data_IF_222185380676
#
_entry.id   IF_222185380676
#
_cell.length_a   1.000
_cell.length_b   1.000
_cell.length_c   1.000
_cell.angle_alpha   90.00
_cell.angle_beta   90.00
_cell.angle_gamma   90.00
#
_symmetry.space_group_name_H-M   'P 1'
#
loop_
_entity.id
_entity.type
_entity.pdbx_description
1 polymer ?
#
# COMPACT_ATOMS: atom_id res chain seq x y z
N UNK A 1 1.78 12.51 11.19
CA UNK A 1 1.42 13.99 10.48
C UNK A 1 0.22 13.56 9.62
N UNK A 2 -0.86 14.27 9.72
CA UNK A 2 -1.81 14.27 9.02
C UNK A 2 -1.43 14.66 7.17
N UNK A 3 -1.75 13.63 6.23
CA UNK A 3 -1.97 14.51 4.87
C UNK A 3 -2.70 14.66 4.78
N UNK A 4 -3.19 16.24 5.09
CA UNK A 4 -4.52 16.84 4.42
C UNK A 4 -4.88 17.32 2.94
N UNK A 5 -4.85 16.45 2.28
CA UNK A 5 -5.40 16.86 0.42
C UNK A 5 -6.31 17.85 0.52
N UNK A 6 -6.52 18.81 -0.35
CA UNK A 6 -7.13 20.13 -0.68
C UNK A 6 -7.19 20.03 -2.04
N UNK A 7 -8.50 19.84 -2.53
CA UNK A 7 -8.91 20.13 -3.67
C UNK A 7 -9.60 21.50 -4.12
N UNK A 8 -8.77 22.40 -4.68
CA UNK A 8 -9.44 23.74 -5.31
C UNK A 8 -9.72 23.85 -6.38
N UNK A 9 -11.38 24.25 -6.57
CA UNK A 9 -11.90 24.27 -8.19
C UNK A 9 -11.98 26.25 -8.46
N UNK A 10 -11.47 26.25 -9.63
CA UNK A 10 -11.43 27.68 -10.32
C UNK A 10 -11.85 27.15 -12.00
N UNK A 11 -13.04 28.29 -12.28
CA UNK A 11 -13.89 28.19 -13.33
C UNK A 11 -12.93 27.71 -15.05
N UNK A 12 -13.37 26.37 -15.41
CA UNK A 12 -12.61 26.56 -16.92
C UNK A 12 -13.77 26.27 -17.61
N UNK A 13 -13.64 26.47 -18.52
CA UNK A 13 -14.25 26.28 -20.23
C UNK A 13 -12.71 25.50 -20.73
N UNK A 14 -13.23 24.20 -21.16
CA UNK A 14 -12.55 23.79 -21.89
C UNK A 14 -10.94 22.96 -21.64
N UNK A 15 -10.94 21.25 -21.49
CA UNK A 15 -9.64 20.39 -21.79
C UNK A 15 -8.51 20.77 -20.67
N UNK A 16 -8.44 19.42 -19.61
CA UNK A 16 -8.04 19.29 -18.64
C UNK A 16 -6.50 18.89 -19.33
N UNK A 17 -5.22 19.51 -18.69
CA UNK A 17 -4.27 18.76 -18.74
C UNK A 17 -3.74 18.58 -17.47
N UNK A 18 -3.16 17.90 -16.49
CA UNK A 18 -2.46 17.76 -15.55
C UNK A 18 -1.02 17.71 -16.30
N UNK A 19 -0.24 18.87 -15.05
CA UNK A 19 1.04 18.68 -15.17
C UNK A 19 1.08 18.64 -13.51
N UNK A 20 2.48 17.39 -13.22
CA UNK A 20 2.55 16.89 -12.17
C UNK A 20 3.96 17.79 -11.66
N UNK A 21 4.20 18.02 -10.65
CA UNK A 21 5.77 18.70 -10.42
C UNK A 21 5.77 19.88 -10.32
N UNK A 22 5.51 21.17 -9.76
CA UNK A 22 6.25 22.42 -9.11
C UNK A 22 6.58 23.27 -7.81
N UNK A 23 7.28 23.35 -7.77
CA UNK A 23 7.39 24.16 -6.58
C UNK A 23 6.28 25.09 -6.03
N UNK A 24 6.67 25.00 -4.63
CA UNK A 24 5.31 26.09 -3.99
C UNK A 24 5.64 27.70 -4.33
N UNK A 25 6.63 28.11 -4.27
CA UNK A 25 7.17 29.42 -4.69
C UNK A 25 6.63 29.62 -6.03
N UNK A 26 6.91 28.65 -7.58
CA UNK A 26 6.34 29.25 -8.32
C UNK A 26 4.59 29.40 -8.76
N UNK A 27 4.16 28.69 -8.01
CA UNK A 27 2.71 28.29 -8.07
C UNK A 27 1.93 29.64 -7.40
N UNK A 28 2.72 30.86 -6.79
CA UNK A 28 1.74 32.01 -5.82
C UNK A 28 1.91 32.69 -7.30
N UNK A 29 2.90 32.47 -8.50
CA UNK A 29 3.19 34.15 -9.27
C UNK A 29 2.31 33.40 -10.26
N UNK A 30 1.78 32.12 -10.31
CA UNK A 30 1.06 31.65 -11.90
C UNK A 30 -0.42 32.01 -11.24
N UNK A 31 -0.77 31.58 -10.11
CA UNK A 31 -1.90 31.83 -9.78
C UNK A 31 -3.03 33.39 -10.02
N UNK A 32 -2.49 34.53 -9.80
CA UNK A 32 -3.05 36.03 -10.80
C UNK A 32 -3.34 35.63 -12.46
N UNK A 33 -2.49 34.65 -13.02
CA UNK A 33 -2.52 34.69 -14.22
C UNK A 33 -3.45 33.47 -14.61
N UNK A 34 -3.80 32.37 -13.73
CA UNK A 34 -4.51 31.87 -13.67
C UNK A 34 -6.16 32.01 -13.14
N UNK A 35 -6.02 33.27 -12.43
CA UNK A 35 -7.05 34.18 -12.26
C UNK A 35 -7.92 34.78 -13.52
N UNK A 36 -7.19 35.37 -14.41
CA UNK A 36 -7.31 35.99 -15.84
C UNK A 36 -7.78 35.20 -16.52
N UNK A 37 -7.54 33.63 -16.35
CA UNK A 37 -7.61 33.22 -17.86
C UNK A 37 -8.96 32.53 -17.61
N UNK A 38 -10.18 32.13 -18.51
CA UNK A 38 -11.17 31.61 -18.97
C UNK A 38 -11.41 30.54 -18.72
N UNK A 39 -10.59 29.84 -18.16
CA UNK A 39 -10.17 28.03 -18.11
C UNK A 39 -10.13 27.93 -16.66
N UNK A 40 -11.24 26.88 -16.00
CA UNK A 40 -10.78 26.34 -14.91
C UNK A 40 -9.96 25.69 -14.65
N UNK A 41 -9.45 25.83 -13.08
CA UNK A 41 -8.17 24.98 -12.68
C UNK A 41 -8.37 24.15 -11.70
N UNK A 42 -7.97 22.85 -11.43
CA UNK A 42 -7.91 21.96 -10.42
C UNK A 42 -6.85 21.95 -9.86
N UNK A 43 -6.71 22.23 -8.53
CA UNK A 43 -5.19 22.57 -7.84
C UNK A 43 -5.51 21.20 -6.91
N UNK A 44 -4.82 20.04 -7.07
CA UNK A 44 -4.57 19.12 -5.76
C UNK A 44 -3.51 18.98 -5.18
N UNK A 45 -3.16 19.59 -3.45
CA UNK A 45 -1.87 19.44 -3.27
C UNK A 45 -2.24 18.53 -1.66
N UNK A 46 -1.22 18.08 -1.15
CA UNK A 46 -1.20 17.08 -0.40
C UNK A 46 -0.57 17.55 0.79
N UNK A 47 0.42 18.81 0.91
CA UNK A 47 1.57 19.25 1.56
C UNK A 47 1.65 20.53 1.66
N UNK A 48 0.03 21.45 1.03
CA UNK A 48 0.50 22.88 1.18
C UNK A 48 0.94 23.44 2.89
N UNK A 49 1.78 24.34 2.84
CA UNK A 49 1.98 24.79 4.10
C UNK A 49 0.75 25.61 4.30
N UNK A 50 0.24 25.98 5.90
CA UNK A 50 -0.62 26.67 5.83
C UNK A 50 -0.57 28.62 5.50
N UNK A 51 0.53 29.06 5.33
CA UNK A 51 0.14 30.40 4.85
C UNK A 51 0.62 30.16 3.08
N UNK A 52 0.46 29.48 2.81
CA UNK A 52 0.11 29.21 0.80
C UNK A 52 -1.36 28.67 0.84
N UNK A 53 -1.84 27.87 1.65
CA UNK A 53 -3.46 27.65 1.47
C UNK A 53 -3.88 28.58 2.01
N UNK A 54 -3.42 29.52 3.20
CA UNK A 54 -4.72 30.72 2.81
C UNK A 54 -4.12 32.01 1.98
N UNK A 55 -3.36 31.69 1.56
CA UNK A 55 -2.98 32.69 -0.13
C UNK A 55 -4.13 32.06 -1.08
N UNK A 56 -3.89 30.67 -1.22
CA UNK A 56 -4.86 30.37 -2.47
C UNK A 56 -6.39 30.22 -2.18
N UNK A 57 -6.58 30.19 -0.75
CA UNK A 57 -8.27 30.70 -0.55
C UNK A 57 -8.68 32.02 -0.83
N UNK A 58 -7.38 32.88 -0.66
CA UNK A 58 -8.26 34.07 -1.19
C UNK A 58 -8.72 34.35 -2.51
N UNK A 59 -8.35 33.30 -3.10
CA UNK A 59 -8.00 33.69 -5.04
C UNK A 59 -9.07 32.40 -5.67
N UNK A 60 -8.96 31.35 -4.91
CA UNK A 60 -9.82 29.91 -5.14
C UNK A 60 -11.33 30.63 -4.95
N UNK A 61 -11.83 30.20 -6.29
CA UNK A 61 -13.51 30.28 -5.77
C UNK A 61 -14.48 28.75 -4.94
N UNK A 62 -13.51 28.23 -4.66
CA UNK A 62 -14.00 27.16 -3.96
C UNK A 62 -12.82 26.07 -3.81
N UNK A 63 -12.80 26.03 -1.99
CA UNK A 63 -11.75 25.16 -1.54
C UNK A 63 -12.44 24.16 -1.18
N UNK A 64 -11.77 23.07 -1.04
CA UNK A 64 -12.39 21.75 -0.13
C UNK A 64 -11.40 20.81 0.02
N UNK A 65 -11.59 20.51 1.76
CA UNK A 65 -10.57 19.79 2.46
C UNK A 65 -10.80 17.91 2.72
N UNK A 66 -10.57 17.84 1.88
CA UNK A 66 -10.55 15.97 2.07
C UNK A 66 -9.79 15.47 3.30
N UNK A 67 -10.56 15.60 4.45
CA UNK A 67 -9.69 14.61 5.57
C UNK A 67 -9.59 13.44 5.00
N UNK A 68 -8.80 12.25 4.35
CA UNK A 68 -8.52 11.18 4.42
C UNK A 68 -8.65 10.73 6.16
N UNK A 69 -9.56 9.91 6.53
CA UNK A 69 -9.47 9.41 7.55
C UNK A 69 -8.77 8.47 7.90
N UNK A 70 -7.57 8.47 8.37
CA UNK A 70 -6.66 7.59 8.26
C UNK A 70 -7.45 5.74 8.83
N UNK A 71 -7.41 5.40 6.98
CA UNK A 71 -7.46 4.33 7.01
C UNK A 71 -6.92 3.60 8.45
N UNK A 72 -7.47 3.13 9.07
CA UNK A 72 -6.54 2.25 10.42
C UNK A 72 -5.07 1.47 9.66
N UNK A 73 -4.54 2.22 10.22
CA UNK A 73 -2.75 1.26 10.30
C UNK A 73 -3.16 -0.04 10.28
N UNK A 74 -3.05 -0.52 9.02
CA UNK A 74 -2.83 -2.37 8.76
C UNK A 74 -2.69 -2.80 10.35
N UNK A 75 -3.99 -3.57 10.31
CA UNK A 75 -4.41 -3.80 11.76
C UNK A 75 -3.34 -4.92 12.24
N UNK A 76 -2.76 -4.61 13.39
CA UNK A 76 -1.84 -5.82 14.03
C UNK A 76 -2.19 -6.97 13.97
N UNK A 77 -3.49 -7.50 13.83
CA UNK A 77 -4.37 -9.29 13.76
C UNK A 77 -3.97 -9.31 12.55
N UNK A 78 -4.05 -8.53 11.15
CA UNK A 78 -3.35 -9.15 10.34
C UNK A 78 -1.76 -9.86 10.19
N UNK A 79 -1.00 -9.47 10.41
CA UNK A 79 0.56 -9.54 10.63
C UNK A 79 0.63 -10.64 11.66
N UNK A 80 -0.60 -11.31 12.45
CA UNK A 80 -0.36 -12.34 13.23
C UNK A 80 -0.35 -13.62 12.51
N UNK A 81 -1.08 -13.63 11.33
CA UNK A 81 -0.96 -14.72 10.05
C UNK A 81 0.24 -15.32 9.44
N UNK A 82 1.55 -14.10 9.55
CA UNK A 82 2.87 -14.27 9.46
C UNK A 82 3.21 -15.14 10.45
N UNK A 83 2.97 -14.89 11.78
CA UNK A 83 4.05 -15.99 12.63
C UNK A 83 3.54 -17.61 12.69
N UNK A 84 2.05 -17.85 12.24
CA UNK A 84 1.29 -18.77 11.71
C UNK A 84 2.85 -19.73 10.70
N UNK A 85 2.67 -19.16 9.57
CA UNK A 85 3.87 -18.91 8.35
C UNK A 85 4.97 -19.36 8.59
N UNK A 86 5.46 -18.44 9.59
CA UNK A 86 6.83 -18.81 9.75
C UNK A 86 7.67 -19.80 10.51
N UNK A 87 6.44 -20.08 11.75
CA UNK A 87 6.48 -21.58 12.10
C UNK A 87 5.80 -22.94 11.58
N UNK A 88 5.77 -22.76 10.13
CA UNK A 88 4.61 -23.52 9.35
C UNK A 88 3.92 -24.48 10.51
N UNK A 89 3.07 -23.93 10.64
CA UNK A 89 1.77 -24.21 11.85
C UNK A 89 0.67 -24.20 10.50
N UNK A 90 0.82 -25.20 9.82
CA UNK A 90 -0.50 -25.34 8.70
C UNK A 90 -1.82 -24.90 9.45
N UNK A 91 -2.07 -25.94 10.24
CA UNK A 91 -3.51 -25.86 11.05
C UNK A 91 -3.58 -24.71 11.49
N UNK A 92 -3.11 -24.01 12.26
CA UNK A 92 -3.19 -22.41 12.68
C UNK A 92 -3.15 -21.36 11.24
N UNK A 93 -2.28 -21.69 10.96
CA UNK A 93 -2.54 -20.46 9.53
C UNK A 93 -3.57 -20.66 8.58
N UNK A 94 -4.05 -21.67 8.58
CA UNK A 94 -5.96 -21.66 8.17
C UNK A 94 -7.04 -21.20 9.01
N UNK A 95 -6.74 -21.74 10.31
CA UNK A 95 -7.70 -21.55 11.26
C UNK A 95 -7.41 -19.56 11.31
N UNK A 96 -6.05 -18.77 11.20
CA UNK A 96 -6.54 -17.51 10.98
C UNK A 96 -6.75 -17.12 9.68
N UNK A 97 -6.30 -17.52 8.64
CA UNK A 97 -7.06 -17.36 7.23
C UNK A 97 -8.39 -16.87 7.78
N UNK A 98 -8.93 -18.06 7.95
CA UNK A 98 -10.69 -17.84 8.20
C UNK A 98 -11.13 -17.12 9.19
N UNK A 99 -10.47 -17.12 10.03
CA UNK A 99 -11.03 -15.48 11.26
C UNK A 99 -10.58 -14.38 10.79
N UNK A 100 -9.84 -14.03 9.46
CA UNK A 100 -9.56 -12.87 9.50
C UNK A 100 -10.71 -12.49 8.31
N UNK A 101 -10.94 -13.74 7.51
CA UNK A 101 -12.19 -13.49 6.59
C UNK A 101 -13.16 -12.80 7.00
N UNK A 102 -13.76 -13.96 8.08
CA UNK A 102 -14.76 -13.07 8.89
C UNK A 102 -14.95 -12.21 9.56
N UNK A 103 -13.84 -11.54 9.87
CA UNK A 103 -13.42 -10.91 10.26
C UNK A 103 -13.68 -8.85 9.20
N UNK A 104 -13.82 -9.30 8.10
CA UNK A 104 -14.06 -8.37 7.01
C UNK A 104 -12.95 -8.10 6.64
N UNK A 105 -11.44 -8.68 6.53
CA UNK A 105 -10.59 -8.45 5.95
C UNK A 105 -10.57 -9.20 4.64
N UNK A 106 -9.67 -8.33 3.42
CA UNK A 106 -9.69 -8.49 2.00
C UNK A 106 -8.89 -9.72 2.10
N UNK A 107 -8.69 -10.47 1.28
CA UNK A 107 -8.34 -11.67 0.49
C UNK A 107 -6.73 -10.87 0.01
N UNK A 108 -6.82 -10.07 -0.47
CA UNK A 108 -5.78 -9.22 -1.29
C UNK A 108 -4.91 -8.34 -0.05
N UNK A 109 -5.33 -8.29 0.53
CA UNK A 109 -4.83 -7.67 2.12
C UNK A 109 -3.83 -9.03 2.82
N UNK A 110 -4.47 -9.62 2.99
CA UNK A 110 -3.73 -11.16 3.62
C UNK A 110 -3.10 -11.60 2.94
N UNK A 111 -3.20 -11.37 1.54
CA UNK A 111 -2.29 -11.99 0.69
C UNK A 111 -1.13 -11.28 0.54
N UNK A 112 -1.20 -9.71 0.42
CA UNK A 112 -0.11 -9.23 0.65
C UNK A 112 0.64 -9.47 1.54
N UNK A 113 0.38 -9.24 2.65
CA UNK A 113 1.02 -9.78 4.31
C UNK A 113 1.63 -11.31 3.58
N UNK A 114 0.86 -12.47 3.20
CA UNK A 114 1.43 -13.45 2.87
C UNK A 114 2.84 -13.55 2.72
N UNK A 115 2.99 -12.68 1.40
CA UNK A 115 3.48 -12.78 -0.13
C UNK A 115 4.62 -11.52 0.77
N UNK A 116 5.08 -10.54 1.10
CA UNK A 116 6.02 -10.12 2.04
C UNK A 116 6.58 -11.23 2.84
N UNK A 117 5.73 -11.82 3.90
CA UNK A 117 6.72 -12.50 4.85
C UNK A 117 7.55 -13.58 3.74
N UNK A 118 7.41 -14.47 2.66
CA UNK A 118 7.71 -15.28 2.02
C UNK A 118 8.72 -14.66 1.14
N UNK A 119 8.78 -13.23 0.93
CA UNK A 119 9.69 -12.36 0.48
C UNK A 119 11.32 -12.06 1.67
N UNK A 120 10.30 -12.04 2.62
CA UNK A 120 11.11 -11.62 3.54
C UNK A 120 12.53 -12.88 3.62
N UNK A 121 11.44 -14.16 3.96
CA UNK A 121 12.01 -15.01 4.44
C UNK A 121 13.79 -15.23 3.22
N UNK A 122 13.01 -15.28 2.11
CA UNK A 122 13.91 -15.28 1.27
C UNK A 122 15.06 -14.62 1.11
N UNK A 123 15.18 -13.37 1.14
CA UNK A 123 15.91 -12.29 1.23
C UNK A 123 16.82 -12.24 2.46
N UNK A 124 16.43 -12.94 3.77
CA UNK A 124 17.16 -13.34 4.65
C UNK A 124 18.22 -14.08 4.29
N UNK A 125 18.01 -15.12 3.81
CA UNK A 125 18.57 -16.75 3.31
C UNK A 125 19.89 -16.05 2.26
N UNK A 126 19.48 -15.09 1.49
CA UNK A 126 20.68 -15.05 -0.02
C UNK A 126 21.47 -13.46 0.65
N UNK A 127 21.37 -12.70 2.07
CA UNK A 127 22.21 -11.44 2.34
C UNK A 127 22.97 -11.92 3.54
N UNK A 128 24.52 -11.78 3.70
CA UNK A 128 25.61 -12.42 4.97
C UNK A 128 24.77 -10.96 6.48
N UNK A 129 23.71 -10.38 6.45
CA UNK A 129 23.43 -9.45 7.76
C UNK A 129 21.92 -8.87 7.12
N UNK A 130 21.79 -7.87 8.77
CA UNK A 130 20.58 -7.00 8.84
C UNK A 130 20.51 -5.89 7.73
N UNK A 131 22.24 -5.19 7.89
CA UNK A 131 22.15 -4.18 6.73
C UNK A 131 22.02 -4.48 5.92
N UNK A 132 22.55 -5.28 4.62
CA UNK A 132 22.06 -5.62 3.36
C UNK A 132 20.88 -6.07 3.17
N UNK A 133 19.85 -6.56 4.29
CA UNK A 133 18.68 -7.27 4.09
C UNK A 133 17.78 -5.77 3.33
N UNK A 134 18.08 -4.58 3.87
CA UNK A 134 17.27 -3.66 4.24
C UNK A 134 16.07 -3.72 5.12
N UNK A 135 16.27 -4.63 6.06
CA UNK A 135 14.95 -4.80 6.74
C UNK A 135 15.39 -3.89 8.11
N UNK A 136 14.26 -3.69 9.19
CA UNK A 136 14.33 -2.94 10.10
C UNK A 136 14.75 -4.50 11.02
N UNK A 137 15.53 -4.70 12.42
CA UNK A 137 15.69 -5.41 13.43
C UNK A 137 14.95 -6.74 13.32
N UNK A 138 13.55 -6.45 14.01
CA UNK A 138 12.70 -6.92 14.33
C UNK A 138 12.06 -8.07 13.44
N UNK A 139 11.96 -7.85 11.84
CA UNK A 139 11.62 -7.88 10.64
C UNK A 139 12.61 -9.22 10.09
N UNK A 140 13.62 -8.68 10.35
CA UNK A 140 14.99 -9.15 10.11
C UNK A 140 14.85 -10.77 11.22
N UNK A 141 15.25 -10.16 12.07
CA UNK A 141 15.32 -11.43 13.32
C UNK A 141 14.07 -12.78 13.02
N UNK A 142 12.48 -11.90 12.69
CA UNK A 142 12.03 -12.70 12.64
C UNK A 142 11.82 -13.92 11.16
N UNK A 143 12.26 -13.10 10.32
CA UNK A 143 11.99 -13.88 8.96
C UNK A 143 13.33 -14.52 8.67
N UNK A 144 14.30 -14.37 9.66
CA UNK A 144 16.04 -14.93 9.55
C UNK A 144 15.30 -16.42 10.60
N UNK A 145 14.40 -16.41 11.29
CA UNK A 145 14.25 -17.27 12.33
C UNK A 145 13.12 -18.22 11.67
N UNK A 146 12.25 -17.75 10.94
CA UNK A 146 11.21 -18.31 9.87
C UNK A 146 11.86 -19.22 8.77
N UNK A 147 12.72 -18.71 8.16
CA UNK A 147 13.31 -19.55 7.01
C UNK A 147 14.21 -20.67 7.27
N UNK A 148 14.71 -20.74 8.49
CA UNK A 148 15.19 -21.84 9.11
C UNK A 148 14.47 -23.29 8.92
N UNK A 149 12.88 -23.05 8.93
CA UNK A 149 11.94 -24.28 8.66
C UNK A 149 11.11 -24.59 7.45
N UNK A 150 11.89 -23.78 6.52
CA UNK A 150 11.83 -23.73 4.92
C UNK A 150 13.11 -24.22 4.34
N UNK A 151 13.10 -25.15 3.01
CA UNK A 151 14.51 -25.26 2.13
C UNK A 151 14.07 -24.01 1.08
N UNK A 152 15.34 -23.62 0.72
CA UNK A 152 15.23 -22.71 -0.58
C UNK A 152 14.22 -22.82 -1.78
N UNK A 153 13.91 -23.81 -1.89
CA UNK A 153 13.56 -24.06 -3.51
C UNK A 153 12.03 -23.93 -2.97
N UNK A 154 11.34 -24.67 -1.64
CA UNK A 154 9.94 -24.26 -1.22
C UNK A 154 9.34 -22.64 -1.20
N UNK A 155 10.83 -21.96 -0.61
CA UNK A 155 10.11 -20.33 -0.92
C UNK A 155 10.28 -20.18 -1.79
N UNK A 156 11.01 -20.14 -2.78
CA UNK A 156 10.50 -19.46 -4.41
C UNK A 156 9.93 -19.81 -4.88
N UNK A 157 9.52 -20.96 -4.60
CA UNK A 157 8.00 -22.29 -5.20
C UNK A 157 6.77 -21.45 -4.56
N UNK A 158 6.83 -20.94 -3.25
CA UNK A 158 5.97 -20.16 -2.68
C UNK A 158 5.68 -18.98 -3.25
N UNK A 159 6.32 -18.12 -3.27
CA UNK A 159 6.65 -17.02 -4.30
C UNK A 159 6.12 -16.94 -5.50
N UNK A 160 6.42 -17.98 -6.36
CA UNK A 160 6.15 -17.96 -7.63
C UNK A 160 4.40 -18.26 -7.29
N UNK A 161 3.74 -19.05 -6.25
CA UNK A 161 2.72 -19.82 -6.61
C UNK A 161 1.79 -18.39 -6.40
N UNK A 162 2.12 -17.08 -5.54
CA UNK A 162 1.49 -16.43 -5.03
C UNK A 162 1.35 -15.47 -6.13
N UNK A 163 2.44 -15.02 -6.79
CA UNK A 163 2.72 -14.37 -7.94
C UNK A 163 1.55 -14.66 -9.00
N UNK A 164 1.69 -16.21 -9.43
CA UNK A 164 0.60 -16.62 -10.40
C UNK A 164 -0.75 -16.18 -9.76
N UNK A 165 -0.83 -16.30 -8.90
CA UNK A 165 -2.46 -16.32 -8.44
C UNK A 165 -3.03 -15.35 -8.40
N UNK A 166 -2.27 -14.03 -8.55
CA UNK A 166 -2.20 -12.67 -8.58
C UNK A 166 -2.79 -12.29 -10.19
N UNK A 167 -1.79 -13.04 -10.92
CA UNK A 167 -2.25 -13.17 -12.34
C UNK A 167 -3.03 -13.80 -13.17
N UNK A 168 -3.51 -14.86 -12.10
CA UNK A 168 -4.56 -15.89 -12.55
C UNK A 168 -5.86 -14.79 -12.26
N UNK A 169 -5.82 -14.35 -11.06
CA UNK A 169 -7.13 -13.47 -10.63
C UNK A 169 -7.29 -12.38 -11.74
N UNK A 170 -6.37 -11.51 -12.25
CA UNK A 170 -6.25 -10.35 -12.71
C UNK A 170 -6.99 -10.75 -14.70
N UNK A 171 -6.76 -11.61 -14.66
CA UNK A 171 -7.14 -12.04 -15.73
C UNK A 171 -8.66 -13.16 -15.61
N UNK A 172 -9.56 -13.15 -14.46
CA UNK A 172 -11.02 -13.24 -14.12
C UNK A 172 -10.97 -15.05 -14.06
N UNK A 173 -9.42 -15.84 -13.80
CA UNK A 173 -9.23 -17.43 -13.95
C UNK A 173 -9.95 -17.64 -12.40
N UNK A 174 -10.44 -16.67 -11.84
CA UNK A 174 -10.80 -17.26 -10.29
C UNK A 174 -11.15 -16.15 -9.18
N UNK A 175 -11.12 -16.75 -7.83
CA UNK A 175 -11.44 -15.85 -6.69
C UNK A 175 -9.62 -16.14 -5.78
N UNK A 176 -9.66 -14.41 -5.63
CA UNK A 176 -8.20 -14.92 -4.69
C UNK A 176 -8.30 -15.46 -3.29
N UNK A 177 -9.71 -15.46 -2.73
CA UNK A 177 -9.83 -15.87 -1.18
C UNK A 177 -9.73 -18.02 -1.12
N UNK A 178 -10.49 -17.93 -2.34
CA UNK A 178 -10.70 -19.29 -2.50
C UNK A 178 -8.94 -19.96 -3.12
N UNK A 179 -8.61 -19.13 -3.77
CA UNK A 179 -7.20 -19.69 -4.53
C UNK A 179 -5.92 -19.63 -3.32
N UNK A 180 -6.04 -18.56 -2.68
CA UNK A 180 -5.29 -18.48 -1.38
C UNK A 180 -5.24 -19.75 -0.10
N UNK A 181 -6.99 -19.80 0.27
CA UNK A 181 -7.34 -21.16 1.13
C UNK A 181 -6.35 -22.04 0.53
N UNK A 182 -6.77 -22.74 -0.41
CA UNK A 182 -6.09 -23.67 -1.52
C UNK A 182 -4.68 -23.96 -0.83
N UNK A 183 -3.99 -22.78 -1.49
CA UNK A 183 -2.81 -22.70 -1.45
C UNK A 183 -2.13 -22.60 -0.02
N UNK A 184 -3.32 -22.45 1.14
CA UNK A 184 -2.45 -22.34 2.59
C UNK A 184 -3.21 -24.33 3.07
N UNK A 185 -3.52 -24.92 2.68
CA UNK A 185 -3.99 -26.04 2.51
C UNK A 185 -3.03 -27.10 1.98
N UNK A 186 -2.09 -26.64 1.09
CA UNK A 186 -1.32 -27.18 -0.05
C UNK A 186 0.00 -27.23 0.40
N UNK A 187 0.28 -26.16 1.25
CA UNK A 187 1.94 -25.86 2.14
C UNK A 187 2.65 -26.61 3.14
#
# INVERSE_FOLDING_TARGET
MCCVERVILQKMRERLTAKTGMNSHTKILELKKMQEAEHWFLILDGKADTATVKKIEKVAYKTQEFNLKETKKESPIVFSITDKLLNRDKKKLWISYIDLIEQGILAEEIHGVIFWAVKNMIIVGKVDGQRESGLAPFPYSKALSGSRNYREEELQKMSTDLVEMTHKVRRGEGDLGVMLEKWILSI
#
